data_IF_804971631537
#
_entry.id   IF_804971631537
#
_cell.length_a   1.000
_cell.length_b   1.000
_cell.length_c   1.000
_cell.angle_alpha   90.00
_cell.angle_beta   90.00
_cell.angle_gamma   90.00
#
_symmetry.space_group_name_H-M   'P 1'
#
loop_
_entity.id
_entity.type
_entity.pdbx_description
1 polymer ?
#
# COMPACT_ATOMS: atom_id res chain seq x y z
N UNK A 1 -18.67 -6.58 -2.52
CA UNK A 1 -17.70 -7.05 -1.86
C UNK A 1 -18.43 -6.25 -0.65
N UNK A 2 -18.31 -7.05 0.65
CA UNK A 2 -18.26 -6.49 1.79
C UNK A 2 -17.73 -6.16 2.90
N UNK A 3 -18.24 -5.56 3.91
CA UNK A 3 -17.27 -5.19 5.57
C UNK A 3 -17.11 -6.22 5.98
N UNK A 4 -16.82 -6.66 6.82
CA UNK A 4 -16.91 -7.56 8.07
C UNK A 4 -16.21 -6.16 9.35
N UNK A 5 -17.57 -6.60 9.96
CA UNK A 5 -17.94 -6.03 10.78
C UNK A 5 -17.64 -6.19 12.44
N UNK A 6 -18.50 -7.89 12.61
CA UNK A 6 -18.41 -8.71 13.68
C UNK A 6 -16.96 -9.35 13.81
N UNK A 7 -16.72 -8.83 15.35
CA UNK A 7 -15.56 -9.55 16.40
C UNK A 7 -15.55 -11.18 16.29
N UNK A 8 -16.65 -11.48 16.01
CA UNK A 8 -16.66 -13.12 16.00
C UNK A 8 -15.94 -13.89 14.98
N UNK A 9 -16.31 -12.75 13.79
CA UNK A 9 -15.63 -13.20 12.58
C UNK A 9 -13.90 -12.98 12.47
N UNK A 10 -13.47 -11.81 13.11
CA UNK A 10 -12.64 -11.38 12.93
C UNK A 10 -11.80 -12.72 13.58
N UNK A 11 -12.28 -13.32 14.63
CA UNK A 11 -11.72 -14.01 15.68
C UNK A 11 -11.53 -15.32 14.74
N UNK A 12 -12.41 -15.72 14.36
CA UNK A 12 -12.80 -16.98 13.25
C UNK A 12 -11.56 -16.79 11.99
N UNK A 13 -11.68 -16.02 11.41
CA UNK A 13 -10.51 -15.68 10.26
C UNK A 13 -8.86 -15.70 10.67
N UNK A 14 -8.42 -14.89 12.33
CA UNK A 14 -6.99 -15.00 12.98
C UNK A 14 -6.97 -16.47 13.40
N UNK A 15 -8.01 -17.51 13.67
CA UNK A 15 -7.47 -18.99 13.37
C UNK A 15 -7.36 -19.86 12.17
N UNK A 16 -7.61 -18.79 11.02
CA UNK A 16 -7.39 -19.73 9.14
C UNK A 16 -6.30 -19.16 9.39
N UNK A 17 -6.37 -20.18 7.64
CA UNK A 17 -4.81 -19.61 6.95
C UNK A 17 -4.11 -18.41 6.97
N UNK A 18 -3.15 -18.29 7.27
CA UNK A 18 -2.50 -16.77 7.09
C UNK A 18 -1.20 -16.97 5.81
N UNK A 19 -1.29 -15.89 5.14
CA UNK A 19 -0.09 -15.74 4.56
C UNK A 19 0.86 -14.50 4.97
N UNK A 20 2.20 -14.32 5.45
CA UNK A 20 2.69 -12.74 5.70
C UNK A 20 3.41 -12.27 4.35
N UNK A 21 3.24 -11.34 4.18
CA UNK A 21 3.58 -10.08 2.89
C UNK A 21 4.42 -8.57 3.80
N UNK A 22 5.24 -8.46 3.58
CA UNK A 22 5.98 -6.84 3.69
C UNK A 22 5.05 -5.90 4.53
N UNK A 23 4.19 -5.80 3.60
CA UNK A 23 3.01 -4.37 3.85
C UNK A 23 1.77 -5.05 5.17
N UNK A 24 1.77 -6.15 5.19
CA UNK A 24 0.38 -6.51 5.93
C UNK A 24 0.55 -8.31 6.34
N UNK A 25 -0.23 -9.08 7.33
CA UNK A 25 -0.61 -10.20 7.19
C UNK A 25 -2.25 -10.36 6.36
N UNK A 26 -2.26 -11.32 5.71
CA UNK A 26 -3.57 -12.06 4.89
C UNK A 26 -3.99 -12.80 5.71
N UNK A 27 -5.08 -12.94 6.09
CA UNK A 27 -6.12 -14.31 6.75
C UNK A 27 -6.98 -14.22 6.24
N UNK A 28 -7.48 -15.57 5.92
CA UNK A 28 -8.54 -15.93 5.08
C UNK A 28 -9.28 -17.21 5.48
N UNK A 29 -10.60 -17.00 5.47
CA UNK A 29 -11.13 -17.90 6.02
C UNK A 29 -12.79 -18.44 5.37
N UNK A 30 -12.48 -19.70 4.59
CA UNK A 30 -13.50 -20.24 3.86
C UNK A 30 -14.88 -19.93 4.98
N UNK A 31 -15.52 -19.71 4.79
CA UNK A 31 -17.53 -19.58 5.33
C UNK A 31 -18.04 -21.00 4.74
N UNK A 32 -17.70 -21.58 3.82
CA UNK A 32 -18.65 -22.65 3.34
C UNK A 32 -19.81 -22.20 2.91
N UNK A 33 -19.69 -21.04 2.82
CA UNK A 33 -21.31 -20.65 1.96
C UNK A 33 -20.61 -19.98 0.51
N UNK A 34 -21.48 -19.46 -0.62
CA UNK A 34 -21.43 -18.84 -1.69
C UNK A 34 -21.69 -17.00 -1.35
N UNK A 35 -22.08 -16.97 -0.25
CA UNK A 35 -22.01 -15.51 -0.38
C UNK A 35 -20.93 -14.67 -0.97
N UNK A 36 -21.35 -13.06 -0.95
CA UNK A 36 -20.28 -12.39 -1.14
C UNK A 36 -18.56 -11.84 -0.54
N UNK A 37 -17.75 -11.70 -0.99
CA UNK A 37 -16.60 -11.53 -0.33
C UNK A 37 -16.54 -10.48 0.70
N UNK A 38 -16.28 -10.81 2.02
CA UNK A 38 -16.22 -10.03 2.98
C UNK A 38 -14.84 -9.47 3.58
N UNK A 39 -14.67 -8.20 3.78
CA UNK A 39 -13.19 -7.58 4.14
C UNK A 39 -12.80 -7.16 5.43
N UNK A 40 -12.24 -7.99 6.32
CA UNK A 40 -12.09 -6.84 7.50
C UNK A 40 -10.21 -6.15 7.43
N UNK A 41 -10.38 -5.29 8.22
CA UNK A 41 -9.13 -4.71 8.24
C UNK A 41 -8.90 -4.11 9.42
N UNK A 42 -7.40 -4.50 9.53
CA UNK A 42 -6.85 -4.20 11.63
C UNK A 42 -5.59 -3.73 11.53
N UNK A 43 -5.90 -2.55 11.87
CA UNK A 43 -4.98 -1.47 11.75
C UNK A 43 -4.44 -1.16 13.37
N UNK A 44 -3.31 -1.82 14.39
CA UNK A 44 -2.99 -1.68 15.58
C UNK A 44 -2.29 -0.58 15.86
N UNK A 45 -2.28 -0.31 16.98
CA UNK A 45 -1.47 1.11 17.55
C UNK A 45 -0.26 1.24 17.44
N UNK A 46 0.23 -0.11 17.51
CA UNK A 46 1.50 0.34 16.81
C UNK A 46 2.50 0.68 15.69
N UNK A 47 0.92 1.09 14.65
CA UNK A 47 1.52 1.69 13.74
C UNK A 47 1.33 2.81 13.34
N UNK A 48 1.40 3.42 14.92
CA UNK A 48 1.21 4.97 14.81
C UNK A 48 -0.06 5.82 15.26
N UNK A 49 0.09 7.31 14.79
CA UNK A 49 -0.92 8.13 15.68
C UNK A 49 -2.48 7.97 14.49
N UNK A 50 -3.40 8.07 15.17
CA UNK A 50 -5.24 8.07 14.07
C UNK A 50 -4.86 8.51 12.48
N UNK A 51 -3.98 9.37 12.10
CA UNK A 51 -3.85 9.84 11.18
C UNK A 51 -3.37 8.87 10.23
N UNK A 52 -2.13 8.43 10.52
CA UNK A 52 -0.76 7.23 10.06
C UNK A 52 -2.20 5.74 10.16
N UNK A 53 -2.94 5.69 11.04
CA UNK A 53 -3.78 4.48 11.07
C UNK A 53 -4.87 4.51 10.21
N UNK A 54 -5.72 6.16 9.38
CA UNK A 54 -6.30 6.05 8.87
C UNK A 54 -5.52 5.96 7.08
N UNK A 55 -4.37 6.69 7.30
CA UNK A 55 -3.87 6.51 5.85
C UNK A 55 -3.37 4.78 5.50
N UNK A 56 -2.99 4.22 6.60
CA UNK A 56 -2.91 2.81 6.11
C UNK A 56 -4.14 2.19 5.48
N UNK A 57 -5.39 2.11 6.59
CA UNK A 57 -6.13 1.68 6.01
C UNK A 57 -6.91 2.44 5.16
N UNK A 58 -7.16 3.75 4.22
CA UNK A 58 -7.46 3.65 2.85
C UNK A 58 -6.95 3.05 1.95
N UNK A 59 -5.12 3.46 2.27
CA UNK A 59 -4.43 2.56 1.39
C UNK A 59 -4.96 1.34 1.23
N UNK A 60 -4.93 0.49 2.46
CA UNK A 60 -4.82 -1.31 1.59
C UNK A 60 -6.52 -1.12 1.15
N UNK A 61 -7.55 -0.61 1.80
CA UNK A 61 -8.96 -0.74 1.30
C UNK A 61 -8.94 -0.25 -0.12
N UNK A 62 -7.90 0.47 -1.40
CA UNK A 62 -8.09 0.45 -2.24
C UNK A 62 -7.39 -0.35 -2.97
N UNK A 63 -6.43 -0.82 -2.33
CA UNK A 63 -5.63 -2.41 -3.24
C UNK A 63 -6.46 -3.70 -3.07
N UNK A 64 -7.37 -3.97 -1.89
CA UNK A 64 -8.51 -4.40 -1.98
C UNK A 64 -9.28 -4.48 -3.07
N UNK A 65 -9.60 -3.29 -2.79
CA UNK A 65 -10.72 -2.76 -3.97
C UNK A 65 -10.51 -3.18 -5.50
N UNK A 66 -9.10 -3.17 -5.61
CA UNK A 66 -8.67 -3.24 -7.35
C UNK A 66 -8.12 -5.05 -7.22
N UNK A 67 -7.97 -5.75 -6.07
CA UNK A 67 -7.83 -7.05 -6.26
C UNK A 67 -8.23 -8.18 -6.07
N UNK A 68 -9.55 -7.52 -5.32
CA UNK A 68 -10.53 -8.59 -4.35
C UNK A 68 -11.87 -9.16 -5.12
N UNK A 69 -11.78 -8.28 -6.32
CA UNK A 69 -12.97 -8.89 -7.12
C UNK A 69 -12.33 -9.51 -8.32
N UNK A 70 -10.92 -9.55 -8.84
CA UNK A 70 -10.31 -10.23 -9.18
C UNK A 70 -10.37 -11.58 -9.22
N UNK A 71 -9.47 -11.64 -7.96
CA UNK A 71 -8.57 -12.84 -7.10
C UNK A 71 -9.31 -13.58 -5.84
N UNK A 72 -10.50 -12.81 -5.66
CA UNK A 72 -11.09 -13.31 -4.11
C UNK A 72 -11.77 -14.23 -4.79
N UNK A 73 -12.03 -15.34 -3.67
CA UNK A 73 -12.84 -16.41 -3.87
C UNK A 73 -14.29 -15.88 -2.99
N UNK A 74 -15.66 -16.68 -3.54
CA UNK A 74 -17.06 -16.19 -3.12
C UNK A 74 -16.84 -17.35 -1.78
N UNK A 75 -17.38 -16.55 -0.89
CA UNK A 75 -17.60 -17.38 0.61
C UNK A 75 -16.14 -16.98 1.71
N UNK A 76 -15.49 -16.09 1.09
CA UNK A 76 -14.77 -16.32 1.95
C UNK A 76 -14.39 -14.94 2.70
N UNK A 77 -13.66 -15.01 4.03
CA UNK A 77 -13.79 -13.84 4.77
C UNK A 77 -12.15 -13.40 4.72
N UNK A 78 -11.77 -12.27 4.32
CA UNK A 78 -10.39 -11.99 3.85
C UNK A 78 -9.97 -11.23 5.18
N UNK A 79 -8.83 -10.80 6.03
CA UNK A 79 -8.69 -10.05 7.07
C UNK A 79 -7.07 -9.58 6.74
N UNK A 80 -7.08 -8.42 6.29
CA UNK A 80 -5.61 -7.58 6.18
C UNK A 80 -5.33 -7.31 7.69
N UNK A 81 -3.97 -7.30 7.84
CA UNK A 81 -3.42 -7.15 9.63
C UNK A 81 -2.21 -6.44 9.41
N UNK A 82 -2.73 -5.63 9.23
CA UNK A 82 -1.70 -4.10 8.29
C UNK A 82 -0.41 -3.68 9.57
N UNK A 83 0.89 -3.82 9.00
CA UNK A 83 1.90 -3.23 9.48
C UNK A 83 2.25 -1.60 9.10
N UNK A 84 3.13 -1.32 9.64
CA UNK A 84 3.96 0.10 9.06
C UNK A 84 4.55 0.25 7.99
N UNK A 85 5.28 -1.03 7.59
CA UNK A 85 5.40 -1.03 5.96
C UNK A 85 4.63 -0.84 4.71
N UNK A 86 3.35 -0.68 4.82
CA UNK A 86 2.13 -0.51 4.04
C UNK A 86 1.97 1.14 3.91
N UNK A 87 2.51 2.12 5.36
CA UNK A 87 2.39 3.35 4.72
C UNK A 87 3.21 3.69 3.85
N UNK A 88 4.02 2.65 3.50
CA UNK A 88 5.48 3.99 2.81
C UNK A 88 6.02 2.80 1.57
N UNK A 89 5.79 1.09 1.43
CA UNK A 89 5.72 0.95 0.38
C UNK A 89 4.39 1.37 -1.14
N UNK A 90 5.34 1.09 -2.17
CA UNK A 90 4.50 1.53 -3.09
C UNK A 90 3.54 1.11 -3.53
N UNK A 91 2.61 1.89 -4.19
CA UNK A 91 1.20 1.46 -4.14
C UNK A 91 1.38 0.21 -4.90
N UNK A 92 1.75 0.15 -5.61
CA UNK A 92 2.10 -1.21 -6.67
C UNK A 92 2.50 -2.51 -6.21
N UNK A 93 3.37 -2.15 -5.68
CA UNK A 93 3.64 -3.50 -4.74
C UNK A 93 2.94 -4.08 -3.80
N UNK A 94 1.93 -2.95 -2.71
CA UNK A 94 0.63 -3.50 -2.33
C UNK A 94 -0.02 -4.43 -3.02
N UNK A 95 -0.58 -4.43 -4.17
CA UNK A 95 -1.61 -4.46 -5.29
C UNK A 95 -0.13 -6.14 -5.57
N UNK A 96 0.69 -5.87 -5.90
CA UNK A 96 1.23 -7.27 -5.80
C UNK A 96 1.35 -7.96 -4.69
N UNK A 97 1.88 -7.48 -3.75
CA UNK A 97 1.61 -8.05 -2.22
C UNK A 97 -0.05 -9.03 -2.01
N UNK A 98 -1.05 -8.28 -2.26
CA UNK A 98 -2.22 -8.92 -1.97
C UNK A 98 -2.66 -10.05 -2.98
N UNK A 99 -2.03 -9.92 -4.45
CA UNK A 99 -2.19 -10.96 -5.29
C UNK A 99 -1.62 -12.23 -4.87
N UNK A 100 -0.46 -11.84 -4.67
CA UNK A 100 0.57 -13.14 -4.05
C UNK A 100 0.33 -13.45 -2.60
N UNK A 101 -0.45 -12.91 -1.94
CA UNK A 101 -0.86 -13.28 -0.84
C UNK A 101 -2.39 -14.12 -0.78
N UNK A 102 -2.99 -13.73 -1.58
CA UNK A 102 -4.44 -14.75 -2.03
C UNK A 102 -4.11 -15.75 -3.38
N UNK A 103 -3.20 -15.68 -3.73
CA UNK A 103 -2.76 -16.96 -4.54
C UNK A 103 -2.03 -17.92 -3.54
N UNK A 104 -1.15 -17.92 -2.72
CA UNK A 104 -0.71 -18.63 -1.48
C UNK A 104 -1.42 -19.26 -0.58
N UNK A 105 -2.62 -18.37 -0.09
CA UNK A 105 -3.92 -19.02 0.52
C UNK A 105 -4.49 -19.75 -0.12
N UNK A 106 -4.23 -19.81 -1.33
CA UNK A 106 -4.68 -20.56 -2.10
C UNK A 106 -4.57 -21.78 -2.72
N UNK A 107 -3.51 -21.76 -2.54
CA UNK A 107 -2.53 -22.99 -3.09
C UNK A 107 -2.44 -23.98 -2.69
N UNK A 108 -3.06 -25.32 -2.61
CA UNK A 108 -2.77 -26.57 -1.73
C UNK A 108 -1.51 -26.68 -1.78
N UNK A 109 -0.90 -26.71 -0.49
CA UNK A 109 0.27 -27.11 -0.38
C UNK A 109 1.64 -26.46 -0.38
N UNK A 110 2.04 -25.57 0.85
CA UNK A 110 3.15 -25.08 1.07
C UNK A 110 3.12 -23.83 1.94
N UNK A 111 2.75 -24.40 2.93
CA UNK A 111 3.20 -23.40 4.26
C UNK A 111 4.42 -23.27 4.95
N UNK A 112 5.18 -22.58 3.55
CA UNK A 112 6.96 -22.33 3.94
C UNK A 112 6.92 -21.06 3.68
N UNK A 113 7.64 -20.19 5.33
CA UNK A 113 7.54 -19.08 5.57
C UNK A 113 8.14 -18.19 4.47
N UNK A 114 7.33 -17.19 4.42
CA UNK A 114 7.66 -15.96 3.00
C UNK A 114 9.21 -15.68 3.13
N UNK A 115 10.01 -15.75 1.89
CA UNK A 115 11.11 -15.77 1.25
C UNK A 115 11.40 -13.76 2.54
N UNK A 116 12.60 -14.12 3.17
CA UNK A 116 13.13 -12.81 3.20
C UNK A 116 13.74 -12.33 1.87
N UNK A 117 13.83 -10.81 1.92
CA UNK A 117 14.27 -10.19 0.98
C UNK A 117 13.45 -9.64 -0.68
N UNK A 118 12.82 -9.12 -0.14
CA UNK A 118 12.74 -8.34 -1.26
C UNK A 118 13.55 -7.50 -1.55
N UNK A 119 15.02 -7.75 -2.08
CA UNK A 119 15.70 -6.45 -1.97
C UNK A 119 15.37 -5.34 -3.15
N UNK A 120 15.54 -3.95 -3.02
CA UNK A 120 14.96 -2.89 -3.35
C UNK A 120 14.97 -2.95 -4.89
N UNK A 121 13.63 -3.19 -5.75
CA UNK A 121 13.25 -2.98 -6.92
C UNK A 121 14.35 -2.11 -7.92
N UNK A 122 15.86 -2.47 -8.18
CA UNK A 122 16.35 -1.90 -9.28
C UNK A 122 15.95 -2.28 -10.18
N UNK A 123 14.87 -1.26 -10.56
CA UNK A 123 14.71 -1.03 -12.35
C UNK A 123 13.55 0.05 -12.19
N UNK A 124 13.66 1.61 -11.44
CA UNK A 124 13.11 2.68 -12.40
C UNK A 124 14.44 3.66 -12.98
N UNK A 125 14.93 3.27 -14.07
CA UNK A 125 15.22 4.28 -15.11
C UNK A 125 14.05 5.45 -14.70
N UNK A 126 14.99 6.29 -14.02
CA UNK A 126 13.92 7.91 -14.39
C UNK A 126 15.77 8.38 -14.15
N UNK A 127 15.66 9.17 -15.35
CA UNK A 127 16.42 9.86 -15.29
C UNK A 127 17.32 11.01 -14.39
N UNK A 128 18.57 10.62 -13.66
CA UNK A 128 19.56 12.08 -13.00
C UNK A 128 19.54 12.97 -13.13
N UNK A 129 18.39 13.93 -13.69
CA UNK A 129 18.14 15.07 -13.67
C UNK A 129 17.91 16.11 -13.06
N UNK A 130 18.53 16.12 -11.22
CA UNK A 130 17.85 16.91 -10.55
C UNK A 130 19.70 17.84 -10.70
N UNK A 131 20.17 18.58 -11.62
CA UNK A 131 20.83 19.00 -12.15
C UNK A 131 20.72 20.45 -11.30
N UNK A 132 21.99 20.67 -10.00
CA UNK A 132 22.67 21.87 -10.11
C UNK A 132 21.58 23.15 -10.44
N UNK A 133 20.80 23.83 -9.61
CA UNK A 133 20.49 25.25 -9.81
C UNK A 133 21.52 26.35 -9.19
N UNK A 134 22.41 26.45 -9.69
CA UNK A 134 23.87 27.48 -9.38
C UNK A 134 22.58 28.71 -9.82
N UNK A 135 23.15 29.74 -8.89
CA UNK A 135 22.68 31.07 -8.93
C UNK A 135 23.32 31.97 -9.34
N UNK A 136 22.70 32.72 -10.79
CA UNK A 136 22.63 33.87 -11.68
C UNK A 136 22.11 33.49 -12.63
N UNK A 137 20.90 34.80 -12.48
CA UNK A 137 20.72 35.57 -13.30
C UNK A 137 20.17 36.89 -13.08
N UNK A 138 20.98 38.06 -14.01
CA UNK A 138 20.75 39.49 -13.10
C UNK A 138 19.15 40.41 -13.45
N UNK A 139 18.96 41.68 -12.63
CA UNK A 139 18.13 42.17 -12.86
C UNK A 139 18.22 43.20 -14.63
N UNK A 140 16.98 43.00 -14.67
CA UNK A 140 16.04 44.04 -15.44
C UNK A 140 15.96 45.23 -14.64
N UNK A 141 15.91 46.47 -14.63
CA UNK A 141 14.95 47.29 -14.44
C UNK A 141 15.60 48.53 -15.10
N UNK A 142 15.01 48.40 -16.25
CA UNK A 142 15.12 49.96 -17.58
C UNK A 142 14.62 50.43 -16.93
N UNK A 143 15.24 52.09 -16.73
CA UNK A 143 14.68 53.13 -16.58
C UNK A 143 15.66 54.20 -17.39
N UNK A 144 15.15 54.97 -18.34
CA UNK A 144 16.30 55.95 -19.11
C UNK A 144 15.89 57.77 -18.07
N UNK A 145 16.88 58.32 -18.86
CA UNK A 145 16.99 60.16 -19.20
C UNK A 145 17.67 60.60 -17.86
N UNK A 146 18.94 61.26 -18.04
CA UNK A 146 18.67 62.44 -18.51
C UNK A 146 20.40 62.79 -18.94
N UNK A 147 20.88 63.21 -19.87
CA UNK A 147 20.90 64.55 -20.27
C UNK A 147 22.59 64.54 -19.94
N UNK A 148 24.14 64.88 -20.28
CA UNK A 148 25.05 65.48 -21.40
C UNK A 148 24.56 67.19 -20.34
N UNK A 149 26.01 67.66 -19.92
CA UNK A 149 27.16 68.50 -20.27
C UNK A 149 27.88 69.06 -19.15
N UNK A 150 29.39 68.75 -18.70
CA UNK A 150 29.64 69.80 -18.32
C UNK A 150 30.78 70.94 -19.04
N UNK A 151 30.50 72.01 -18.58
CA UNK A 151 31.60 73.06 -18.80
C UNK A 151 30.79 74.04 -18.33
#
# INVERSE_FOLDING_TARGET
MDRLRNRRDFLAAAKAERTGVPGFLLQGRNRRDEGEVRLGLTVTKKNGNAVVRNRIRRRLREVARQVIPQSGRPGYDYVMVARVHALHAPFPDLIRDLERAISRLHSPGKNRPAPAKSAPAKDASVDPAFALNDPSSPKDTSAPADGGLPA
#
